data_IF_030780690430
#
_entry.id   IF_030780690430
#
_cell.length_a   1.000
_cell.length_b   1.000
_cell.length_c   1.000
_cell.angle_alpha   90.00
_cell.angle_beta   90.00
_cell.angle_gamma   90.00
#
_symmetry.space_group_name_H-M   'P 1'
#
loop_
_entity.id
_entity.type
_entity.pdbx_description
1 polymer ?
#
# COMPACT_ATOMS: atom_id res chain seq x y z
N UNK A 1 43.56 -7.21 18.46
CA UNK A 1 42.67 -7.50 19.50
C UNK A 1 43.35 -7.12 20.43
N UNK A 2 43.95 -6.08 20.74
CA UNK A 2 44.54 -5.45 21.69
C UNK A 2 43.36 -4.02 22.79
N UNK A 3 43.13 -4.97 24.27
CA UNK A 3 43.05 -3.95 25.29
C UNK A 3 41.34 -3.09 25.43
N UNK A 4 40.46 -4.19 25.47
CA UNK A 4 39.82 -4.35 26.58
C UNK A 4 38.26 -3.22 27.24
N UNK A 5 38.57 -2.17 25.90
CA UNK A 5 37.50 -1.14 25.67
C UNK A 5 36.77 -0.75 24.57
N UNK A 6 35.81 -1.48 24.26
CA UNK A 6 34.81 -1.57 23.07
C UNK A 6 34.88 0.18 22.77
N UNK A 7 35.55 0.75 22.05
CA UNK A 7 35.07 2.21 21.85
C UNK A 7 33.85 1.89 20.96
N UNK A 8 32.44 2.71 21.02
CA UNK A 8 31.30 2.89 20.15
C UNK A 8 31.92 2.65 18.12
N UNK A 9 33.01 3.54 18.48
CA UNK A 9 33.53 3.75 17.43
C UNK A 9 33.70 2.19 16.67
N UNK A 10 34.67 1.46 17.58
CA UNK A 10 35.19 0.23 17.54
C UNK A 10 33.95 -0.90 17.19
N UNK A 11 32.85 -0.68 17.92
CA UNK A 11 31.58 -1.71 17.65
C UNK A 11 30.83 -1.04 16.82
N UNK A 12 31.25 -0.02 15.88
CA UNK A 12 30.34 0.50 14.89
C UNK A 12 31.01 -0.35 13.84
N UNK A 13 32.35 -0.48 13.76
CA UNK A 13 33.26 -0.45 12.47
C UNK A 13 33.41 -2.38 12.32
N UNK A 14 33.11 -2.94 13.58
CA UNK A 14 33.11 -4.47 13.33
C UNK A 14 31.62 -4.68 13.07
N UNK A 15 30.65 -3.75 13.13
CA UNK A 15 29.15 -4.27 12.65
C UNK A 15 28.61 -3.60 11.61
N UNK A 16 29.31 -3.30 11.09
CA UNK A 16 29.10 -2.44 9.04
C UNK A 16 28.10 -0.84 9.37
N UNK A 17 28.33 -0.24 10.85
CA UNK A 17 27.73 0.99 10.97
C UNK A 17 28.31 2.17 10.29
N UNK A 18 28.10 2.64 9.30
CA UNK A 18 28.32 4.28 9.10
C UNK A 18 28.44 4.75 10.42
N UNK A 19 29.74 6.08 10.93
CA UNK A 19 29.80 6.55 11.57
C UNK A 19 28.88 7.97 11.85
N UNK A 20 28.40 8.24 12.41
CA UNK A 20 27.74 9.91 12.46
C UNK A 20 28.78 10.81 11.50
N UNK A 21 30.04 10.90 11.19
CA UNK A 21 30.94 11.86 10.52
C UNK A 21 30.68 11.36 9.36
N UNK A 22 30.78 10.41 8.86
CA UNK A 22 30.86 9.98 7.18
C UNK A 22 29.89 10.27 6.97
N UNK A 23 28.21 10.10 7.76
CA UNK A 23 26.97 10.38 7.52
C UNK A 23 26.84 12.26 6.87
N UNK A 24 27.24 12.72 7.77
CA UNK A 24 27.58 14.33 7.94
C UNK A 24 27.96 14.54 6.68
N UNK A 25 29.24 14.34 6.33
CA UNK A 25 30.01 14.48 5.06
C UNK A 25 29.24 14.02 3.85
N UNK A 26 28.52 12.77 3.83
CA UNK A 26 28.17 12.44 2.52
C UNK A 26 26.51 13.55 2.59
N UNK A 27 26.14 13.45 3.13
CA UNK A 27 24.59 14.75 3.23
C UNK A 27 25.27 16.12 2.76
N UNK A 28 26.11 16.46 3.22
CA UNK A 28 26.67 17.94 2.99
C UNK A 28 27.20 17.90 1.30
N UNK A 29 27.96 16.75 1.19
CA UNK A 29 28.25 17.02 -0.13
C UNK A 29 27.42 17.19 -0.98
N UNK A 30 25.37 15.81 -0.92
CA UNK A 30 24.67 16.64 -1.51
C UNK A 30 24.28 18.34 -1.04
N UNK A 31 24.32 18.63 0.06
CA UNK A 31 23.82 19.97 -0.09
C UNK A 31 24.50 21.21 -0.80
N UNK A 32 26.21 20.68 -0.75
CA UNK A 32 26.65 21.45 -1.70
C UNK A 32 26.93 21.34 -3.69
N UNK A 33 26.39 20.06 -3.89
CA UNK A 33 26.23 19.65 -5.24
C UNK A 33 27.46 19.29 -5.58
N UNK A 34 28.57 18.90 -4.59
CA UNK A 34 29.69 18.02 -4.67
C UNK A 34 29.78 16.46 -5.90
N UNK A 35 29.54 16.43 -6.55
CA UNK A 35 28.70 14.82 -7.42
C UNK A 35 30.22 14.29 -7.30
N UNK A 36 31.18 14.63 -7.42
CA UNK A 36 32.61 13.36 -7.33
C UNK A 36 33.06 12.92 -5.98
N UNK A 37 32.94 14.02 -4.85
CA UNK A 37 33.35 13.73 -3.52
C UNK A 37 31.75 13.01 -3.23
N UNK A 38 30.91 13.18 -3.25
CA UNK A 38 29.58 12.26 -2.83
C UNK A 38 30.25 10.51 -3.54
N UNK A 39 30.09 10.59 -4.82
CA UNK A 39 30.67 9.34 -5.69
C UNK A 39 32.28 8.78 -4.65
N UNK A 40 33.43 9.58 -4.17
CA UNK A 40 34.42 8.94 -3.61
C UNK A 40 33.90 8.34 -2.27
N UNK A 41 32.92 9.28 -1.44
CA UNK A 41 32.72 8.80 -0.40
C UNK A 41 32.02 7.46 -0.25
N UNK A 42 31.16 7.51 -1.83
CA UNK A 42 29.89 6.11 -1.16
C UNK A 42 30.70 4.82 -1.70
N UNK A 43 31.80 5.29 -2.49
CA UNK A 43 32.99 3.99 -3.47
C UNK A 43 33.95 3.59 -1.80
N UNK A 44 34.26 5.06 -0.33
CA UNK A 44 35.00 4.46 0.13
C UNK A 44 33.87 3.67 1.42
N UNK A 45 32.32 4.38 1.17
CA UNK A 45 31.71 3.48 2.38
C UNK A 45 31.98 1.37 2.01
N UNK A 46 31.40 1.15 0.49
CA UNK A 46 31.10 0.25 0.01
C UNK A 46 32.41 -0.67 -0.06
N UNK A 47 33.83 -0.02 -0.15
CA UNK A 47 35.09 -0.63 -0.45
C UNK A 47 34.84 -1.22 1.58
N UNK A 48 34.75 -0.29 2.21
CA UNK A 48 34.80 -1.59 3.89
C UNK A 48 33.87 -2.45 4.06
N UNK A 49 33.27 -3.04 2.89
CA UNK A 49 32.37 -4.28 2.80
C UNK A 49 31.15 -3.79 3.49
N UNK A 50 30.65 -2.53 3.19
CA UNK A 50 29.18 -2.36 3.87
C UNK A 50 28.14 -2.20 3.07
N UNK A 51 27.23 -3.09 3.77
CA UNK A 51 26.12 -3.34 2.66
C UNK A 51 25.21 -1.95 2.03
N UNK A 52 25.23 -2.28 0.89
CA UNK A 52 24.53 -1.27 -0.35
C UNK A 52 22.95 -0.94 0.47
N UNK A 53 22.31 -1.90 1.07
CA UNK A 53 20.85 -1.86 1.50
C UNK A 53 20.95 -0.95 2.61
N UNK A 54 21.79 -1.37 3.68
CA UNK A 54 22.09 -0.81 5.01
C UNK A 54 22.31 0.53 4.78
N UNK A 55 23.28 0.71 4.25
CA UNK A 55 23.37 1.95 3.52
C UNK A 55 22.59 3.20 3.26
N UNK A 56 21.24 2.75 2.34
CA UNK A 56 19.83 3.56 1.93
C UNK A 56 19.08 3.56 3.25
N UNK A 57 18.86 2.44 4.32
CA UNK A 57 18.30 2.85 5.40
C UNK A 57 19.11 3.90 6.14
N UNK A 58 19.91 3.42 6.63
CA UNK A 58 20.83 4.71 7.34
C UNK A 58 20.45 6.42 6.57
N UNK A 59 20.83 6.07 5.06
CA UNK A 59 20.65 7.35 4.85
C UNK A 59 18.72 8.32 4.66
N UNK A 60 18.06 7.49 4.60
CA UNK A 60 17.16 7.26 4.80
C UNK A 60 16.33 7.75 6.01
N UNK A 61 16.56 7.18 7.38
CA UNK A 61 16.77 7.51 8.59
C UNK A 61 17.48 8.91 9.04
N UNK A 62 18.30 9.05 8.18
CA UNK A 62 19.38 10.70 8.74
C UNK A 62 18.45 11.57 8.03
N UNK A 63 17.66 11.18 6.80
CA UNK A 63 16.75 11.86 6.33
C UNK A 63 15.66 12.46 7.23
N UNK A 64 15.08 11.10 7.86
CA UNK A 64 13.94 11.42 8.21
C UNK A 64 14.23 12.67 9.91
N UNK A 65 15.32 11.91 10.30
CA UNK A 65 15.83 13.02 11.67
C UNK A 65 16.27 14.33 11.63
N UNK A 66 16.84 14.69 10.16
CA UNK A 66 16.60 15.29 9.59
C UNK A 66 15.45 16.36 9.43
N UNK A 67 14.73 15.62 8.90
CA UNK A 67 13.03 16.30 9.18
C UNK A 67 12.48 16.50 10.90
N UNK A 68 12.67 16.43 11.20
CA UNK A 68 12.24 15.90 12.81
C UNK A 68 13.15 16.94 13.65
N UNK A 69 14.06 16.72 13.14
CA UNK A 69 14.94 18.39 14.09
C UNK A 69 14.33 19.32 13.60
N UNK A 70 13.97 19.76 12.66
CA UNK A 70 13.72 21.10 11.64
C UNK A 70 12.25 21.23 12.63
N UNK A 71 11.18 20.25 13.16
CA UNK A 71 9.56 20.30 13.37
C UNK A 71 9.85 20.51 14.66
N UNK A 72 10.52 18.93 15.54
CA UNK A 72 10.67 19.03 17.18
C UNK A 72 11.51 18.11 17.72
N UNK A 73 12.71 19.24 17.76
CA UNK A 73 13.99 18.91 18.00
C UNK A 73 14.12 17.64 19.67
N UNK A 74 12.88 18.62 20.47
CA UNK A 74 12.93 17.83 21.63
C UNK A 74 12.24 15.79 21.52
N UNK A 75 12.01 15.37 20.28
CA UNK A 75 11.84 14.41 20.18
C UNK A 75 12.81 13.24 19.79
N UNK A 76 14.31 13.95 19.45
CA UNK A 76 15.48 13.53 18.59
C UNK A 76 16.46 13.22 20.21
N UNK A 77 16.85 14.25 21.40
CA UNK A 77 17.30 14.20 22.13
C UNK A 77 16.76 13.26 23.24
N UNK A 78 14.97 12.78 23.28
CA UNK A 78 14.86 11.96 24.23
C UNK A 78 15.36 10.66 23.57
N UNK A 79 15.92 10.06 22.55
CA UNK A 79 15.89 9.38 21.26
C UNK A 79 17.48 8.52 21.39
N UNK A 80 18.22 9.45 22.57
CA UNK A 80 19.69 9.26 22.50
C UNK A 80 20.64 9.13 20.98
N UNK A 81 19.68 9.75 20.35
CA UNK A 81 20.85 10.39 19.38
C UNK A 81 21.85 11.09 19.61
N UNK A 82 22.95 10.57 19.20
CA UNK A 82 24.36 11.84 19.42
C UNK A 82 24.28 12.63 18.10
N UNK A 83 23.81 13.85 18.19
CA UNK A 83 23.69 14.40 16.96
C UNK A 83 24.82 15.45 16.97
N UNK A 84 25.65 15.37 16.03
CA UNK A 84 26.46 16.05 15.69
C UNK A 84 26.21 17.45 15.70
N UNK A 85 27.56 18.34 15.80
CA UNK A 85 27.52 19.89 15.58
C UNK A 85 26.91 20.19 13.69
N UNK A 86 27.66 19.04 12.92
CA UNK A 86 27.33 19.33 11.85
C UNK A 86 25.53 18.45 11.09
N UNK A 87 25.37 17.81 11.98
CA UNK A 87 24.02 17.42 11.12
C UNK A 87 23.29 18.78 11.68
N UNK A 88 23.59 19.26 13.55
CA UNK A 88 22.52 20.73 13.65
C UNK A 88 22.79 21.83 12.50
N UNK A 89 23.96 21.51 11.90
CA UNK A 89 24.37 22.57 10.79
C UNK A 89 22.81 22.59 9.68
N UNK A 90 23.37 20.87 9.00
CA UNK A 90 22.79 20.89 8.10
C UNK A 90 21.32 20.65 8.05
N UNK A 91 20.36 20.54 9.16
CA UNK A 91 19.34 20.64 9.55
C UNK A 91 18.94 21.89 8.98
N UNK A 92 19.95 23.15 9.68
CA UNK A 92 19.43 24.47 9.72
C UNK A 92 19.69 24.96 7.85
N UNK A 93 20.86 24.57 7.32
CA UNK A 93 20.87 24.87 5.85
C UNK A 93 19.62 24.26 5.04
N UNK A 94 19.32 23.38 5.34
CA UNK A 94 18.86 22.12 4.09
C UNK A 94 17.11 22.67 4.53
N UNK A 95 16.47 22.84 3.11
CA UNK A 95 14.72 22.88 3.37
C UNK A 95 13.97 21.79 3.34
N UNK A 96 13.07 21.92 3.82
CA UNK A 96 12.11 20.77 3.80
C UNK A 96 12.05 19.83 2.51
N UNK A 97 11.82 20.82 2.06
CA UNK A 97 11.57 20.22 0.13
C UNK A 97 12.68 19.89 -0.18
N UNK A 98 13.54 20.08 -0.22
CA UNK A 98 14.96 19.49 -0.41
C UNK A 98 15.09 17.97 0.10
N UNK A 99 14.52 18.18 1.42
CA UNK A 99 14.53 16.55 2.20
C UNK A 99 13.50 15.69 1.64
N UNK A 100 12.37 16.11 1.41
CA UNK A 100 11.17 14.89 0.55
C UNK A 100 11.51 14.62 -1.01
N UNK A 101 12.47 15.65 -1.21
CA UNK A 101 13.23 14.88 -3.16
C UNK A 101 14.42 14.20 -2.65
N UNK A 102 14.94 14.31 -1.63
CA UNK A 102 15.89 13.52 -1.54
C UNK A 102 15.93 12.15 -1.05
N UNK A 103 14.79 11.83 -0.07
CA UNK A 103 13.68 11.14 0.44
C UNK A 103 13.16 10.10 -0.66
N UNK A 104 12.41 10.78 -1.76
CA UNK A 104 11.82 10.40 -3.01
C UNK A 104 12.69 9.35 -3.69
N UNK A 105 14.34 9.87 -3.99
CA UNK A 105 15.35 9.77 -4.55
C UNK A 105 15.64 8.10 -4.01
N UNK A 106 16.05 8.38 -3.13
CA UNK A 106 16.14 7.48 -1.65
C UNK A 106 15.44 6.36 -1.61
N UNK A 107 14.05 6.31 -1.63
CA UNK A 107 12.79 5.34 -1.84
C UNK A 107 12.92 4.35 -3.62
N UNK A 108 12.97 5.26 -4.51
CA UNK A 108 12.92 4.28 -5.69
C UNK A 108 14.17 3.81 -5.56
N UNK A 109 15.33 4.69 -5.15
CA UNK A 109 16.94 3.54 -5.23
C UNK A 109 16.62 2.33 -4.79
N UNK A 110 15.92 2.36 -2.83
CA UNK A 110 15.55 1.39 -2.54
C UNK A 110 14.86 -0.01 -3.16
N UNK A 111 13.81 0.21 -3.90
CA UNK A 111 13.13 -0.71 -4.87
C UNK A 111 13.88 -0.68 -6.36
N UNK A 112 14.37 -0.51 -6.48
CA UNK A 112 15.73 -0.65 -7.57
C UNK A 112 16.85 -1.37 -6.94
N UNK A 113 17.55 -1.49 -5.92
CA UNK A 113 18.37 -2.04 -5.27
C UNK A 113 17.93 -3.41 -4.82
N UNK A 114 16.32 -3.65 -4.45
CA UNK A 114 16.34 -4.85 -4.02
C UNK A 114 15.78 -5.53 -5.24
N UNK A 115 15.86 -5.35 -6.16
CA UNK A 115 15.44 -6.22 -7.74
C UNK A 115 16.56 -6.43 -8.34
N UNK A 116 18.08 -5.88 -8.17
CA UNK A 116 19.01 -5.78 -8.81
C UNK A 116 20.58 -6.92 -8.35
N UNK A 117 21.07 -7.27 -9.20
CA UNK A 117 22.04 -8.21 -8.97
C UNK A 117 23.25 -6.72 -8.46
N UNK A 118 23.28 -6.13 -8.92
CA UNK A 118 24.62 -5.00 -8.82
C UNK A 118 23.56 -3.91 -7.98
N UNK A 119 23.60 -3.79 -7.05
CA UNK A 119 23.27 -3.07 -6.00
C UNK A 119 23.99 -1.07 -6.33
N UNK A 120 25.32 -1.24 -6.45
CA UNK A 120 26.54 -0.10 -6.55
C UNK A 120 25.69 0.81 -7.47
N UNK A 121 25.50 0.42 -8.96
CA UNK A 121 25.22 1.16 -9.76
C UNK A 121 23.97 2.11 -9.69
N UNK A 122 23.18 1.63 -9.47
CA UNK A 122 22.05 2.24 -8.49
C UNK A 122 21.98 3.39 -7.45
N UNK A 123 23.34 2.88 -6.71
CA UNK A 123 23.43 3.98 -5.58
C UNK A 123 24.64 5.23 -6.31
N UNK A 124 25.35 4.77 -7.55
CA UNK A 124 25.63 6.05 -8.06
C UNK A 124 25.04 7.09 -8.69
N UNK A 125 23.71 6.24 -9.41
CA UNK A 125 23.23 6.73 -10.11
C UNK A 125 22.48 8.08 -8.92
N UNK A 126 21.77 7.35 -8.29
CA UNK A 126 21.31 8.29 -6.94
C UNK A 126 21.91 8.96 -6.37
N UNK A 127 23.44 8.93 -5.77
CA UNK A 127 24.50 9.91 -5.71
C UNK A 127 24.25 11.45 -6.78
N UNK A 128 24.29 10.72 -8.34
CA UNK A 128 23.98 12.07 -9.17
C UNK A 128 22.93 12.38 -9.17
N UNK A 129 21.91 11.62 -8.77
CA UNK A 129 20.50 12.56 -8.69
C UNK A 129 20.65 13.24 -7.00
N UNK A 130 20.70 12.71 -6.28
CA UNK A 130 20.77 13.61 -4.94
C UNK A 130 21.39 15.03 -4.95
N UNK A 131 22.73 15.05 -5.62
CA UNK A 131 23.82 16.24 -5.67
C UNK A 131 23.26 17.32 -7.06
N UNK A 132 22.48 16.83 -7.51
CA UNK A 132 21.33 17.57 -9.02
C UNK A 132 19.88 18.16 -8.21
N UNK A 133 19.50 17.55 -7.36
CA UNK A 133 18.56 17.68 -6.82
C UNK A 133 18.66 19.23 -6.22
N UNK A 134 18.42 20.77 -6.96
CA UNK A 134 17.84 21.89 -6.61
C UNK A 134 16.17 21.64 -5.81
N UNK A 135 16.31 22.75 -5.47
CA UNK A 135 15.25 23.23 -4.25
C UNK A 135 14.14 23.83 -5.59
N UNK A 136 12.74 22.99 -6.03
CA UNK A 136 12.03 23.34 -6.62
C UNK A 136 11.87 24.50 -6.14
N UNK A 137 11.73 25.58 -6.00
CA UNK A 137 11.28 27.05 -5.69
C UNK A 137 11.48 27.75 -6.54
N UNK A 138 11.83 27.57 -7.43
CA UNK A 138 11.70 28.93 -8.98
C UNK A 138 11.89 28.26 -10.10
N UNK A 139 11.20 28.50 -11.39
CA UNK A 139 11.21 28.53 -12.71
C UNK A 139 11.18 27.20 -13.25
N UNK A 140 9.99 26.45 -13.42
CA UNK A 140 10.37 25.39 -14.92
C UNK A 140 10.55 26.38 -15.89
N UNK A 141 11.59 27.03 -16.50
CA UNK A 141 11.88 27.52 -17.35
C UNK A 141 13.26 27.32 -17.50
N UNK A 142 13.87 27.10 -18.78
CA UNK A 142 14.80 26.41 -19.58
C UNK A 142 16.10 25.47 -18.83
N UNK A 143 15.23 24.36 -19.16
CA UNK A 143 15.82 22.99 -19.61
C UNK A 143 15.64 23.57 -21.81
N UNK A 144 16.86 23.82 -22.61
CA UNK A 144 16.20 23.69 -23.60
C UNK A 144 15.60 22.34 -23.98
N UNK A 145 14.53 22.74 -24.35
CA UNK A 145 13.66 21.70 -25.56
C UNK A 145 14.38 21.12 -26.71
N UNK A 146 14.92 20.07 -26.99
CA UNK A 146 15.23 19.56 -28.11
C UNK A 146 14.64 19.75 -29.24
N UNK A 147 14.90 19.99 -30.48
CA UNK A 147 14.19 20.49 -31.26
C UNK A 147 12.98 19.70 -32.03
N UNK A 148 12.78 18.35 -31.25
CA UNK A 148 11.83 17.32 -31.82
C UNK A 148 10.92 17.32 -31.16
N UNK A 149 10.55 18.11 -30.26
CA UNK A 149 9.19 18.10 -28.80
C UNK A 149 8.32 19.44 -28.76
N UNK A 150 8.92 20.22 -29.45
CA UNK A 150 7.97 21.49 -30.23
C UNK A 150 6.81 21.50 -30.80
N UNK A 151 6.83 20.32 -31.79
CA UNK A 151 5.24 20.04 -32.65
C UNK A 151 4.67 19.48 -32.09
N UNK A 152 4.68 18.41 -31.20
CA UNK A 152 3.55 17.75 -30.42
C UNK A 152 3.24 18.61 -29.57
N UNK A 153 4.16 19.21 -28.61
CA UNK A 153 3.29 20.46 -27.56
C UNK A 153 2.35 21.24 -28.05
N UNK A 154 2.60 21.67 -29.48
CA UNK A 154 1.27 22.68 -30.31
C UNK A 154 0.45 22.26 -30.49
N UNK A 155 0.52 20.52 -31.12
CA UNK A 155 -0.32 19.73 -30.73
C UNK A 155 -1.41 19.47 -29.97
N UNK A 156 -0.95 19.03 -28.86
CA UNK A 156 -1.36 18.66 -27.54
C UNK A 156 -2.33 20.15 -27.52
N UNK A 157 -1.71 20.94 -27.07
CA UNK A 157 -2.25 22.67 -27.07
C UNK A 157 -3.57 22.75 -27.62
N UNK A 158 -3.42 22.46 -29.17
CA UNK A 158 -4.86 22.50 -30.32
C UNK A 158 -5.55 21.80 -29.76
N UNK A 159 -5.55 20.57 -29.37
CA UNK A 159 -6.36 19.26 -29.20
C UNK A 159 -7.05 19.44 -27.62
N UNK A 160 -6.55 20.60 -26.59
CA UNK A 160 -6.93 20.74 -25.23
C UNK A 160 -8.17 22.04 -25.71
N UNK A 161 -7.80 23.10 -26.33
CA UNK A 161 -8.49 23.91 -26.70
C UNK A 161 -9.62 23.30 -27.83
N UNK A 162 -9.71 22.43 -28.48
CA UNK A 162 -11.25 22.11 -29.21
C UNK A 162 -11.29 21.04 -28.43
N UNK A 163 -11.43 20.39 -27.40
CA UNK A 163 -11.89 19.21 -26.08
C UNK A 163 -12.62 20.84 -25.25
N UNK A 164 -11.76 21.31 -25.14
CA UNK A 164 -12.70 22.99 -24.19
C UNK A 164 -13.90 23.28 -24.83
N UNK A 165 -13.70 23.55 -26.40
CA UNK A 165 -14.30 23.94 -26.96
C UNK A 165 -15.73 22.50 -27.15
N UNK A 166 -15.34 21.61 -27.28
CA UNK A 166 -16.76 20.50 -27.19
C UNK A 166 -17.21 20.56 -25.89
N UNK A 167 -17.02 20.72 -25.05
CA UNK A 167 -17.66 20.70 -23.93
C UNK A 167 -18.63 21.65 -23.11
N UNK A 168 -18.13 22.77 -23.84
CA UNK A 168 -18.41 24.02 -23.51
C UNK A 168 -20.10 23.41 -24.40
N UNK A 169 -20.02 23.78 -25.74
CA UNK A 169 -21.26 23.52 -26.71
C UNK A 169 -21.56 22.46 -25.73
N UNK A 170 -21.49 20.93 -25.29
CA UNK A 170 -21.74 19.97 -24.70
C UNK A 170 -22.41 20.30 -23.59
N UNK A 171 -22.28 21.02 -22.68
CA UNK A 171 -23.04 22.02 -21.67
C UNK A 171 -23.93 22.98 -22.05
N UNK A 172 -23.84 23.73 -22.77
CA UNK A 172 -24.89 24.08 -23.42
C UNK A 172 -25.72 23.86 -24.39
N UNK A 173 -26.04 22.46 -24.42
CA UNK A 173 -27.34 21.75 -24.69
C UNK A 173 -28.28 20.95 -23.91
N UNK A 174 -27.49 20.96 -22.61
CA UNK A 174 -28.03 20.37 -21.76
C UNK A 174 -29.27 21.02 -20.99
N UNK A 175 -29.27 22.47 -21.01
CA UNK A 175 -30.01 23.28 -20.20
C UNK A 175 -31.49 24.12 -20.78
N UNK A 176 -32.44 23.00 -21.09
CA UNK A 176 -33.93 23.77 -21.43
C UNK A 176 -34.49 22.57 -20.32
N UNK A 177 -35.01 23.38 -19.18
CA UNK A 177 -36.41 23.31 -18.31
C UNK A 177 -36.16 23.28 -16.86
N UNK A 178 -37.13 23.92 -16.54
CA UNK A 178 -37.30 24.56 -15.01
C UNK A 178 -36.38 25.38 -13.86
N UNK A 179 -36.98 26.53 -13.36
CA UNK A 179 -36.17 27.40 -12.35
C UNK A 179 -36.40 27.26 -10.80
N UNK A 180 -35.26 27.41 -10.42
CA UNK A 180 -35.17 26.84 -8.41
C UNK A 180 -34.38 28.00 -8.13
N UNK A 181 -35.37 28.74 -7.29
CA UNK A 181 -34.91 30.07 -6.66
C UNK A 181 -33.30 30.64 -5.82
N UNK A 182 -33.29 31.83 -5.78
CA UNK A 182 -31.88 32.13 -4.93
C UNK A 182 -31.70 31.86 -3.92
N UNK A 183 -30.72 31.20 -3.11
CA UNK A 183 -30.26 31.32 -1.86
C UNK A 183 -28.44 31.25 -2.33
N UNK A 184 -27.89 31.73 -0.98
CA UNK A 184 -26.48 32.55 -0.78
C UNK A 184 -25.61 31.44 -0.72
N UNK A 185 -24.27 31.79 -0.68
CA UNK A 185 -23.12 31.05 -0.51
C UNK A 185 -22.63 31.13 1.04
N UNK A 186 -22.63 29.31 1.28
CA UNK A 186 -21.97 29.14 2.23
C UNK A 186 -20.97 28.10 2.24
N UNK A 187 -19.91 28.02 2.69
CA UNK A 187 -18.42 28.05 2.58
C UNK A 187 -18.38 26.59 3.04
N UNK A 188 -17.73 25.74 2.10
CA UNK A 188 -17.75 24.01 2.31
C UNK A 188 -15.74 24.20 2.78
N UNK A 189 -16.14 23.91 4.05
CA UNK A 189 -14.09 23.24 4.68
C UNK A 189 -14.08 22.08 4.11
N UNK A 190 -13.29 21.66 3.30
CA UNK A 190 -12.44 20.66 3.11
C UNK A 190 -12.57 19.64 4.65
N UNK A 191 -13.43 18.92 4.49
CA UNK A 191 -13.38 17.59 5.84
C UNK A 191 -12.56 16.67 4.95
N UNK A 192 -10.94 16.00 5.63
CA UNK A 192 -10.73 15.18 5.13
C UNK A 192 -11.49 13.74 5.80
N UNK A 193 -11.45 13.12 4.76
CA UNK A 193 -12.71 11.77 5.06
C UNK A 193 -11.49 10.82 5.18
N UNK A 194 -11.42 10.03 6.10
CA UNK A 194 -10.48 8.82 6.39
C UNK A 194 -11.52 7.67 5.10
N UNK A 195 -10.58 7.42 4.13
CA UNK A 195 -11.81 6.77 3.34
C UNK A 195 -11.71 5.04 3.90
N UNK A 196 -12.99 5.36 4.68
CA UNK A 196 -12.91 3.30 4.97
C UNK A 196 -13.90 2.96 3.74
N UNK A 197 -13.55 1.70 2.86
CA UNK A 197 -13.84 0.94 1.82
C UNK A 197 -15.27 0.70 1.89
N UNK A 198 -15.53 1.47 1.27
CA UNK A 198 -17.69 0.92 1.15
C UNK A 198 -17.95 -0.74 0.39
N UNK A 199 -18.38 -1.22 1.59
CA UNK A 199 -18.84 -3.10 0.97
C UNK A 199 -19.81 -2.97 0.04
N UNK A 200 -19.25 -3.52 -1.22
CA UNK A 200 -20.65 -3.61 -2.42
C UNK A 200 -21.62 -4.50 -1.59
N UNK A 201 -22.27 -4.09 -1.17
CA UNK A 201 -23.54 -5.38 -0.25
C UNK A 201 -24.54 -5.88 -1.25
N UNK A 202 -25.17 -5.07 -2.24
CA UNK A 202 -25.80 -5.77 -3.48
C UNK A 202 -25.24 -6.27 -4.22
N UNK A 203 -24.09 -6.15 -4.46
CA UNK A 203 -23.12 -7.14 -5.56
C UNK A 203 -22.96 -8.09 -5.07
N UNK A 204 -22.97 -8.64 -3.45
CA UNK A 204 -22.14 -9.66 -2.88
C UNK A 204 -23.68 -10.46 -2.97
N UNK A 205 -25.11 -10.01 -3.02
CA UNK A 205 -26.24 -10.80 -2.08
C UNK A 205 -26.67 -11.31 -3.61
N UNK A 206 -26.33 -10.44 -5.17
CA UNK A 206 -26.21 -10.79 -6.00
C UNK A 206 -26.09 -12.10 -6.47
N UNK A 207 -24.47 -12.34 -6.50
CA UNK A 207 -23.45 -13.55 -6.27
C UNK A 207 -24.00 -14.75 -5.63
N UNK A 208 -24.45 -14.57 -3.91
CA UNK A 208 -25.02 -15.46 -2.85
C UNK A 208 -26.28 -15.99 -3.82
N UNK A 209 -27.26 -15.57 -4.67
CA UNK A 209 -28.59 -15.84 -5.02
C UNK A 209 -28.33 -16.30 -6.56
N UNK A 210 -26.94 -16.25 -6.99
CA UNK A 210 -27.08 -17.65 -8.06
C UNK A 210 -25.52 -18.20 -7.32
N UNK A 211 -25.68 -18.31 -6.35
CA UNK A 211 -24.18 -19.19 -6.20
C UNK A 211 -24.23 -20.73 -5.56
N UNK A 212 -23.83 -21.51 -6.67
CA UNK A 212 -23.45 -23.28 -6.77
C UNK A 212 -21.94 -23.61 -6.10
N UNK A 213 -22.43 -24.85 -5.88
CA UNK A 213 -21.38 -25.55 -5.74
C UNK A 213 -20.29 -26.33 -6.99
N UNK A 214 -20.91 -26.51 -8.05
CA UNK A 214 -20.06 -27.05 -9.45
C UNK A 214 -19.47 -25.40 -9.12
N UNK A 215 -19.83 -24.42 -9.81
CA UNK A 215 -19.23 -23.04 -10.22
C UNK A 215 -17.92 -22.79 -9.65
N UNK A 216 -18.27 -22.92 -7.95
CA UNK A 216 -17.39 -22.73 -7.21
C UNK A 216 -16.24 -23.81 -7.18
N UNK A 217 -16.21 -24.99 -7.90
CA UNK A 217 -15.36 -25.99 -7.68
C UNK A 217 -14.39 -25.59 -8.74
N UNK A 218 -14.87 -25.13 -9.75
CA UNK A 218 -14.53 -24.77 -11.61
C UNK A 218 -13.87 -23.84 -11.22
N UNK A 219 -14.02 -22.68 -10.54
CA UNK A 219 -13.59 -21.17 -10.40
C UNK A 219 -12.52 -21.50 -9.81
N UNK A 220 -12.48 -22.28 -8.41
CA UNK A 220 -11.14 -22.82 -7.35
C UNK A 220 -9.63 -23.42 -8.17
N UNK A 221 -10.48 -24.73 -9.07
CA UNK A 221 -9.67 -25.54 -10.08
C UNK A 221 -8.58 -24.49 -10.92
N UNK A 222 -9.22 -23.78 -11.53
CA UNK A 222 -8.73 -22.85 -12.27
C UNK A 222 -8.01 -21.64 -12.04
N UNK A 223 -8.53 -21.26 -10.64
CA UNK A 223 -8.05 -20.22 -9.94
C UNK A 223 -6.20 -20.07 -10.06
N UNK A 224 -5.23 -21.13 -9.50
CA UNK A 224 -3.91 -21.11 -9.69
C UNK A 224 -3.41 -20.99 -11.08
N UNK A 225 -4.33 -21.60 -12.09
CA UNK A 225 -3.66 -21.08 -13.50
C UNK A 225 -4.17 -20.07 -13.82
N UNK A 226 -5.14 -19.30 -13.79
CA UNK A 226 -5.47 -17.99 -13.68
C UNK A 226 -4.39 -17.24 -12.98
N UNK A 227 -3.84 -17.19 -12.09
CA UNK A 227 -3.03 -16.17 -11.37
C UNK A 227 -1.57 -16.49 -12.42
N UNK A 228 -1.23 -17.39 -13.05
CA UNK A 228 0.23 -17.30 -13.89
C UNK A 228 0.10 -16.70 -15.25
N UNK A 229 -1.63 -16.17 -15.40
CA UNK A 229 -1.70 -15.46 -16.62
C UNK A 229 -1.14 -13.74 -16.30
N UNK A 230 -0.96 -13.05 -14.89
CA UNK A 230 -1.34 -11.82 -13.70
C UNK A 230 -0.08 -11.57 -13.94
N UNK A 231 0.31 -10.24 -14.23
CA UNK A 231 1.29 -9.69 -14.30
C UNK A 231 2.00 -10.07 -12.96
N UNK A 232 3.32 -9.93 -12.22
CA UNK A 232 4.11 -9.98 -11.18
C UNK A 232 2.93 -9.28 -9.73
N UNK A 233 2.66 -8.04 -9.83
CA UNK A 233 2.24 -6.92 -9.10
C UNK A 233 0.82 -7.08 -8.96
N UNK A 234 0.10 -7.63 -9.73
CA UNK A 234 -1.52 -8.40 -9.83
C UNK A 234 -1.42 -9.41 -9.52
N UNK A 235 -0.36 -10.70 -9.55
CA UNK A 235 -1.00 -12.09 -8.94
C UNK A 235 -0.10 -12.08 -7.29
N UNK A 236 0.83 -10.81 -7.19
CA UNK A 236 1.11 -10.47 -5.62
C UNK A 236 -0.22 -10.15 -4.68
N UNK A 237 -0.62 -9.00 -5.58
CA UNK A 237 -1.80 -8.84 -4.69
C UNK A 237 -3.02 -10.05 -4.90
N UNK A 238 -3.47 -10.91 -5.73
CA UNK A 238 -4.19 -11.98 -5.75
C UNK A 238 -3.76 -13.19 -4.88
N UNK A 239 -2.59 -13.08 -4.38
CA UNK A 239 -2.08 -14.45 -3.74
C UNK A 239 -2.03 -14.50 -2.66
N UNK A 240 -2.98 -13.70 -1.98
CA UNK A 240 -3.35 -13.54 -0.75
C UNK A 240 -5.00 -13.47 -0.19
N UNK A 241 -5.67 -13.79 -1.80
CA UNK A 241 -7.27 -13.73 -1.79
C UNK A 241 -7.46 -14.91 -1.95
N UNK A 242 -8.67 -15.12 -1.24
CA UNK A 242 -9.61 -16.23 -1.62
C UNK A 242 -11.00 -16.22 -1.99
N UNK A 243 -11.42 -17.31 -3.38
CA UNK A 243 -12.51 -17.43 -3.90
C UNK A 243 -13.12 -17.93 -2.75
N UNK A 244 -14.50 -17.05 -2.14
CA UNK A 244 -15.34 -17.52 -1.14
C UNK A 244 -16.75 -17.85 -1.87
N UNK A 245 -17.04 -17.20 -3.14
CA UNK A 245 -18.20 -18.08 -3.64
C UNK A 245 -18.01 -17.47 -5.41
N UNK A 246 -19.06 -18.20 -5.86
CA UNK A 246 -19.14 -18.48 -6.91
C UNK A 246 -20.53 -18.45 -7.62
N UNK A 247 -21.20 -17.97 -8.87
CA UNK A 247 -22.06 -18.11 -9.17
C UNK A 247 -21.92 -18.49 -11.02
N UNK A 248 -22.93 -18.23 -11.65
CA UNK A 248 -22.88 -17.74 -13.32
C UNK A 248 -22.71 -17.09 -13.72
N UNK A 249 -22.80 -15.23 -13.05
CA UNK A 249 -23.11 -13.99 -13.75
C UNK A 249 -21.83 -13.43 -12.71
N UNK A 250 -21.16 -14.31 -11.49
CA UNK A 250 -20.33 -13.70 -10.70
C UNK A 250 -19.48 -14.34 -9.25
N UNK A 251 -18.74 -13.67 -8.95
CA UNK A 251 -17.46 -14.81 -8.08
C UNK A 251 -17.26 -13.18 -6.70
N UNK A 252 -17.12 -13.76 -5.66
CA UNK A 252 -16.84 -12.99 -4.62
C UNK A 252 -15.40 -13.41 -3.97
N UNK A 253 -14.31 -12.72 -4.07
CA UNK A 253 -13.07 -12.41 -3.60
C UNK A 253 -12.84 -12.13 -2.60
N UNK A 254 -12.44 -12.97 -1.32
CA UNK A 254 -11.86 -12.28 0.09
C UNK A 254 -10.39 -12.26 0.15
N UNK A 255 -9.97 -11.01 0.58
CA UNK A 255 -8.80 -10.71 0.75
C UNK A 255 -8.59 -10.57 2.37
N UNK A 256 -7.11 -10.74 3.16
CA UNK A 256 -7.00 -10.74 4.09
C UNK A 256 -7.02 -8.88 4.80
N UNK A 257 -6.92 -8.30 3.91
CA UNK A 257 -6.63 -6.72 4.60
C UNK A 257 -7.99 -5.57 3.51
N UNK A 258 -8.40 -4.78 4.22
CA UNK A 258 -9.23 -4.12 3.37
C UNK A 258 -8.57 -3.08 2.90
N UNK A 259 -7.53 -2.56 2.53
CA UNK A 259 -6.58 -1.66 1.50
C UNK A 259 -6.18 -2.30 0.55
N UNK A 260 -6.07 -3.67 0.51
CA UNK A 260 -5.75 -4.76 -0.93
C UNK A 260 -7.31 -4.45 -1.41
N UNK A 261 -7.97 -4.96 -0.88
CA UNK A 261 -9.94 -4.50 -1.46
C UNK A 261 -9.99 -3.75 -2.05
N UNK A 262 -9.98 -2.30 -1.77
CA UNK A 262 -9.96 -1.02 -2.17
C UNK A 262 -9.31 -0.80 -3.22
N UNK A 263 -7.81 -1.35 -3.11
CA UNK A 263 -6.74 -1.21 -4.35
C UNK A 263 -7.54 -1.67 -5.59
N UNK A 264 -7.77 -3.45 -5.38
CA UNK A 264 -8.28 -4.26 -6.17
C UNK A 264 -9.71 -3.49 -6.82
N UNK A 265 -10.64 -3.58 -6.15
CA UNK A 265 -11.62 -2.85 -6.59
C UNK A 265 -11.88 -1.14 -7.26
N UNK A 266 -10.66 -0.85 -7.02
CA UNK A 266 -10.41 0.49 -7.57
C UNK A 266 -9.95 0.08 -9.22
N UNK A 267 -9.29 -0.77 -9.41
CA UNK A 267 -8.51 -1.22 -10.40
C UNK A 267 -9.38 -2.00 -11.81
N UNK A 268 -9.97 -1.52 -12.76
CA UNK A 268 -10.93 -1.46 -13.49
C UNK A 268 -9.88 -2.48 -14.53
N UNK A 269 -8.61 -2.53 -14.63
CA UNK A 269 -7.98 -3.44 -15.78
C UNK A 269 -7.84 -4.40 -15.13
N UNK A 270 -7.64 -4.62 -13.58
CA UNK A 270 -7.40 -5.86 -13.01
C UNK A 270 -9.08 -7.16 -13.25
N UNK A 271 -10.07 -5.69 -12.99
CA UNK A 271 -11.44 -6.70 -13.11
C UNK A 271 -11.85 -7.09 -14.22
N UNK A 272 -11.38 -6.33 -15.59
CA UNK A 272 -11.45 -6.75 -17.07
C UNK A 272 -10.60 -7.91 -17.01
N UNK A 273 -9.23 -7.74 -16.79
CA UNK A 273 -8.69 -8.69 -16.71
C UNK A 273 -8.80 -10.37 -16.40
N UNK A 274 -9.44 -10.39 -14.82
CA UNK A 274 -10.30 -11.42 -14.40
C UNK A 274 -11.19 -11.88 -15.05
N UNK A 275 -12.24 -11.56 -15.82
CA UNK A 275 -13.03 -11.44 -16.47
C UNK A 275 -12.64 -12.04 -17.94
N UNK A 276 -11.64 -11.87 -18.84
CA UNK A 276 -11.07 -12.27 -19.83
C UNK A 276 -10.56 -13.38 -19.53
N UNK A 277 -10.10 -14.04 -18.07
CA UNK A 277 -9.32 -15.05 -18.25
C UNK A 277 -10.44 -16.05 -17.99
N UNK A 278 -11.15 -15.55 -16.94
CA UNK A 278 -11.94 -16.87 -16.62
C UNK A 278 -13.03 -17.22 -17.99
N UNK A 279 -13.32 -16.25 -18.83
CA UNK A 279 -13.84 -16.22 -20.43
C UNK A 279 -13.28 -17.32 -21.57
N UNK A 280 -11.75 -17.34 -20.60
CA UNK A 280 -10.91 -18.11 -21.58
C UNK A 280 -10.88 -19.70 -21.51
N UNK A 281 -10.49 -19.89 -19.89
CA UNK A 281 -10.40 -20.96 -19.24
C UNK A 281 -11.62 -21.81 -18.86
N UNK A 282 -12.93 -21.10 -18.70
CA UNK A 282 -13.95 -21.59 -18.47
C UNK A 282 -15.58 -21.62 -20.15
N UNK A 283 -15.80 -22.26 -20.50
CA UNK A 283 -16.46 -21.83 -21.82
C UNK A 283 -17.97 -21.37 -21.14
N UNK A 284 -18.30 -20.19 -21.86
CA UNK A 284 -19.95 -19.58 -21.64
C UNK A 284 -19.47 -19.24 -20.49
N UNK A 285 -18.39 -18.56 -19.70
CA UNK A 285 -18.29 -18.06 -18.02
C UNK A 285 -17.49 -16.97 -18.23
N UNK A 286 -18.09 -15.72 -17.92
CA UNK A 286 -17.75 -14.53 -17.78
C UNK A 286 -17.97 -13.58 -16.76
N UNK A 287 -17.91 -14.07 -15.38
CA UNK A 287 -18.45 -13.67 -14.03
C UNK A 287 -18.09 -11.91 -13.96
N UNK A 288 -19.02 -11.50 -13.34
CA UNK A 288 -18.38 -10.11 -12.44
C UNK A 288 -17.82 -10.22 -11.28
N UNK A 289 -16.80 -9.37 -10.57
CA UNK A 289 -16.14 -9.95 -9.84
C UNK A 289 -16.14 -8.74 -8.96
N UNK A 290 -16.30 -9.18 -7.59
CA UNK A 290 -16.88 -8.46 -5.91
C UNK A 290 -15.54 -8.52 -5.46
N UNK A 291 -14.88 -7.93 -4.49
CA UNK A 291 -13.64 -7.81 -3.94
C UNK A 291 -14.26 -7.54 -2.41
N UNK A 292 -14.25 -8.27 -1.46
CA UNK A 292 -14.27 -8.19 0.08
C UNK A 292 -12.92 -8.46 1.07
N UNK A 293 -13.26 -7.31 2.32
CA UNK A 293 -12.72 -8.01 3.44
C UNK A 293 -13.05 -9.35 4.14
N UNK A 294 -11.89 -9.93 4.16
CA UNK A 294 -12.24 -11.68 4.57
C UNK A 294 -13.42 -11.80 6.26
N UNK A 295 -13.02 -10.80 7.20
CA UNK A 295 -13.47 -10.33 8.16
C UNK A 295 -15.14 -10.33 8.12
N UNK A 296 -15.56 -9.54 6.72
CA UNK A 296 -17.00 -9.21 6.54
C UNK A 296 -17.47 -9.96 5.91
N UNK A 297 -17.09 -11.32 5.51
CA UNK A 297 -17.76 -12.63 4.64
C UNK A 297 -18.42 -12.93 5.81
N UNK A 298 -18.61 -13.20 6.85
CA UNK A 298 -19.74 -14.02 8.06
C UNK A 298 -20.66 -13.19 8.04
N UNK A 299 -20.22 -12.20 8.35
CA UNK A 299 -21.58 -11.19 8.83
C UNK A 299 -22.64 -11.11 7.30
N UNK A 300 -21.83 -10.74 6.00
CA UNK A 300 -22.36 -10.58 5.01
C UNK A 300 -23.64 -12.01 4.36
N UNK A 301 -22.86 -12.65 4.69
CA UNK A 301 -23.57 -14.50 4.36
C UNK A 301 -24.61 -14.41 5.57
N UNK A 302 -24.66 -14.05 6.86
CA UNK A 302 -25.83 -14.04 8.14
C UNK A 302 -26.59 -13.30 7.64
N UNK A 303 -26.39 -12.26 7.16
CA UNK A 303 -27.46 -10.91 6.95
C UNK A 303 -27.79 -11.25 5.22
N UNK A 304 -27.66 -11.83 4.69
CA UNK A 304 -28.49 -12.36 2.96
C UNK A 304 -29.17 -13.58 3.78
N UNK A 305 -28.83 -14.59 4.59
CA UNK A 305 -29.73 -15.37 5.41
C UNK A 305 -30.62 -15.23 6.03
N UNK A 306 -30.51 -14.37 6.72
CA UNK A 306 -31.61 -13.78 7.51
C UNK A 306 -33.10 -13.17 6.62
N UNK A 307 -32.31 -12.39 5.28
CA UNK A 307 -32.99 -11.41 4.71
C UNK A 307 -33.22 -12.22 3.37
N UNK A 308 -33.27 -13.76 3.61
CA UNK A 308 -33.89 -14.35 2.08
C UNK A 308 -34.96 -15.39 3.58
N UNK A 309 -34.68 -15.51 4.36
CA UNK A 309 -36.09 -16.17 5.14
C UNK A 309 -37.60 -15.58 5.38
N UNK A 310 -37.29 -14.18 4.96
CA UNK A 310 -38.80 -12.91 4.75
C UNK A 310 -39.29 -12.79 3.98
N UNK A 311 -39.05 -13.42 2.35
CA UNK A 311 -39.20 -13.48 1.25
C UNK A 311 -38.76 -14.89 0.82
N UNK A 312 -40.51 -15.61 1.55
CA UNK A 312 -40.28 -17.29 0.42
C UNK A 312 -41.27 -17.12 -0.15
N UNK A 313 -41.34 -17.13 -1.35
CA UNK A 313 -42.04 -18.07 -2.28
C UNK A 313 -41.65 -18.48 -3.57
N UNK A 314 -41.35 -19.93 -3.92
CA UNK A 314 -40.59 -20.58 -5.17
C UNK A 314 -39.39 -20.55 -5.68
N UNK A 315 -38.97 -21.64 -4.87
CA UNK A 315 -37.67 -22.73 -5.03
C UNK A 315 -36.90 -23.42 -4.07
N UNK A 316 -37.68 -24.44 -3.53
CA UNK A 316 -36.21 -25.00 -2.09
C UNK A 316 -35.71 -26.45 -2.24
N UNK A 317 -35.51 -27.44 -2.75
CA UNK A 317 -33.80 -26.90 -1.64
C UNK A 317 -32.42 -26.48 -2.82
N UNK A 318 -31.56 -25.95 -2.36
CA UNK A 318 -30.39 -27.29 -2.53
C UNK A 318 -29.76 -27.37 -0.83
N UNK A 319 -29.54 -28.46 -0.92
CA UNK A 319 -28.95 -28.83 0.60
C UNK A 319 -27.25 -28.59 0.37
N UNK A 320 -27.31 -27.63 1.21
CA UNK A 320 -25.68 -27.06 1.90
C UNK A 320 -25.04 -27.92 2.98
N UNK A 321 -25.56 -29.30 2.49
CA UNK A 321 -24.90 -29.99 3.35
C UNK A 321 -23.66 -30.79 2.54
N UNK A 322 -22.32 -30.83 3.57
CA UNK A 322 -20.95 -31.31 2.78
C UNK A 322 -20.61 -30.43 2.19
N UNK A 323 -20.20 -28.80 2.90
CA UNK A 323 -18.94 -28.16 2.94
C UNK A 323 -18.45 -27.68 4.27
N UNK A 324 -17.18 -29.29 4.75
CA UNK A 324 -16.59 -29.00 5.50
C UNK A 324 -16.00 -28.05 6.40
N UNK A 325 -16.70 -27.67 7.25
CA UNK A 325 -16.23 -27.00 8.23
C UNK A 325 -14.86 -27.50 8.74
N UNK A 326 -13.46 -26.92 8.36
CA UNK A 326 -12.44 -27.15 9.19
C UNK A 326 -12.98 -25.78 10.42
N UNK A 327 -14.04 -25.72 10.89
CA UNK A 327 -14.25 -25.54 12.46
C UNK A 327 -13.42 -26.31 13.77
N UNK A 328 -12.41 -26.39 14.39
CA UNK A 328 -12.39 -26.30 15.26
C UNK A 328 -13.73 -26.68 16.36
N UNK A 329 -13.93 -27.45 16.55
CA UNK A 329 -15.16 -27.84 17.56
C UNK A 329 -14.95 -26.85 19.05
N UNK A 330 -15.64 -26.06 18.88
CA UNK A 330 -16.10 -25.73 19.93
C UNK A 330 -16.45 -26.39 20.97
N UNK A 331 -15.66 -27.48 21.86
CA UNK A 331 -15.99 -28.33 22.14
C UNK A 331 -16.38 -28.51 23.84
N UNK A 332 -18.04 -28.18 23.81
CA UNK A 332 -18.37 -27.61 24.90
C UNK A 332 -18.47 -28.21 26.67
N UNK A 333 -18.01 -30.15 26.06
CA UNK A 333 -17.03 -30.65 26.98
C UNK A 333 -15.94 -30.45 27.64
N UNK A 334 -15.32 -29.87 26.84
CA UNK A 334 -14.16 -29.04 27.59
C UNK A 334 -13.92 -27.88 28.33
N UNK A 335 -14.93 -27.52 28.55
CA UNK A 335 -15.25 -26.32 29.19
C UNK A 335 -15.49 -27.02 30.75
N UNK A 336 -16.51 -27.71 30.66
CA UNK A 336 -16.80 -28.91 32.03
C UNK A 336 -15.00 -29.48 32.54
N UNK A 337 -14.49 -30.12 31.58
CA UNK A 337 -13.71 -30.87 31.97
C UNK A 337 -12.17 -30.09 32.39
N UNK A 338 -12.32 -28.29 32.06
CA UNK A 338 -11.15 -27.48 32.36
C UNK A 338 -11.30 -26.88 33.85
N UNK A 339 -12.87 -26.62 33.83
CA UNK A 339 -13.54 -26.80 35.22
C UNK A 339 -13.21 -27.57 35.85
N UNK A 340 -13.63 -28.87 35.91
CA UNK A 340 -13.17 -30.22 36.88
C UNK A 340 -11.81 -30.22 37.34
N UNK A 341 -10.84 -30.29 35.92
CA UNK A 341 -9.35 -29.56 36.77
C UNK A 341 -8.82 -28.81 37.14
N UNK A 342 -9.12 -27.25 36.81
CA UNK A 342 -9.02 -26.21 37.93
C UNK A 342 -9.47 -26.12 39.08
N UNK A 343 -10.91 -27.00 39.44
CA UNK A 343 -10.95 -27.39 40.71
C UNK A 343 -10.31 -28.41 41.71
N UNK A 344 -10.09 -29.22 40.93
CA UNK A 344 -8.80 -30.27 41.44
C UNK A 344 -7.42 -29.64 41.87
N UNK A 345 -6.86 -28.92 41.13
CA UNK A 345 -5.41 -28.07 40.79
C UNK A 345 -5.61 -26.99 41.92
N UNK A 346 -6.75 -26.72 42.04
CA UNK A 346 -5.89 -24.98 43.10
C UNK A 346 -7.45 -25.00 44.84
N UNK A 347 -8.39 -26.18 44.54
CA UNK A 347 -9.43 -25.43 45.48
C UNK A 347 -10.00 -24.40 45.50
N UNK A 348 -11.02 -24.07 46.36
CA UNK A 348 -12.12 -23.02 46.61
C UNK A 348 -11.52 -21.73 46.72
N UNK A 349 -10.83 -21.23 46.21
CA UNK A 349 -10.31 -19.86 46.39
C UNK A 349 -10.18 -18.99 44.78
N UNK A 350 -11.06 -19.05 44.14
CA UNK A 350 -11.02 -18.06 42.78
C UNK A 350 -12.26 -17.96 42.70
N UNK A 351 -13.20 -16.51 43.08
CA UNK A 351 -14.28 -15.82 42.85
C UNK A 351 -14.62 -15.66 40.66
N UNK A 352 -15.30 -15.94 40.07
CA UNK A 352 -14.95 -15.35 38.58
C UNK A 352 -16.47 -14.31 38.79
N UNK A 353 -15.54 -12.79 38.23
CA UNK A 353 -16.41 -12.27 38.10
C UNK A 353 -17.19 -12.26 36.42
N UNK A 354 -18.09 -12.30 36.14
CA UNK A 354 -18.52 -12.40 34.86
C UNK A 354 -18.92 -10.34 34.49
N UNK A 355 -17.88 -9.88 33.94
CA UNK A 355 -18.69 -8.53 33.19
C UNK A 355 -19.16 -8.54 32.02
N UNK A 356 -20.54 -8.54 32.09
CA UNK A 356 -21.67 -8.22 31.05
C UNK A 356 -21.40 -6.97 30.55
N UNK A 357 -20.93 -6.59 28.87
CA UNK A 357 -21.95 -5.99 28.45
C UNK A 357 -21.14 -5.60 26.99
#
# INVERSE_FOLDING_TARGET
YSEGQLKIVDALEVTGGLTAEKMDSLVEAWQKQQTALALEQLNEVLADGKEARRLLENLLTYCRDLLIYQQAPRMLVEKSVTLTNDFKQLAQVVTPSQVYEWIQILNDTQNDVRLTTNPKIYLEVAMVKLTNSTPQGASVQNAPLTSAQLPELEQLKVTIQQLQKEIQALKTQQSTQVPVAKETPTTRKAKTTGVSYRLPKEKVYRVLKGATKNHLVQVRQVWEELLTYFTPTHRAMLKSSEVKAASPDGIVIAFEYEIICQRAANDEELKLMVHNQFSRLITDYAPEVVFIPKENWGQLRQEYLESYHTISDESAPVELDGLEEQQAPIDTKKTDLVVEKAQELFGELATIIENEE
#
